data_IF_040099306027
#
_entry.id   IF_040099306027
#
_cell.length_a   1.000
_cell.length_b   1.000
_cell.length_c   1.000
_cell.angle_alpha   90.00
_cell.angle_beta   90.00
_cell.angle_gamma   90.00
#
_symmetry.space_group_name_H-M   'P 1'
#
loop_
_entity.id
_entity.type
_entity.pdbx_description
1 polymer ?
#
# COMPACT_ATOMS: atom_id res chain seq x y z
N UNK A 1 -26.53 13.50 36.76
CA UNK A 1 -24.97 12.93 36.63
C UNK A 1 -24.27 12.14 35.94
N UNK A 2 -24.39 11.12 36.53
CA UNK A 2 -23.87 10.00 36.20
C UNK A 2 -24.07 9.64 34.80
N UNK A 3 -25.36 9.39 35.07
CA UNK A 3 -26.14 8.82 33.41
C UNK A 3 -25.80 10.01 32.02
N UNK A 4 -25.44 11.12 32.45
CA UNK A 4 -24.68 12.21 31.07
C UNK A 4 -23.25 12.18 31.05
N UNK A 5 -22.61 11.29 31.86
CA UNK A 5 -21.26 11.17 32.01
C UNK A 5 -20.74 9.53 31.39
N UNK A 6 -21.80 8.67 31.31
CA UNK A 6 -21.53 7.61 30.79
C UNK A 6 -22.31 7.63 29.23
N UNK A 7 -23.55 8.47 29.27
CA UNK A 7 -23.70 8.36 27.82
C UNK A 7 -22.59 9.21 26.75
N UNK A 8 -21.97 10.21 27.36
CA UNK A 8 -20.89 11.16 27.17
C UNK A 8 -19.71 10.10 26.63
N UNK A 9 -19.24 9.18 27.68
CA UNK A 9 -18.63 8.07 27.71
C UNK A 9 -18.76 7.06 26.05
N UNK A 10 -20.07 6.64 26.25
CA UNK A 10 -20.50 5.85 25.36
C UNK A 10 -20.59 6.67 24.12
N UNK A 11 -20.88 7.58 23.45
CA UNK A 11 -21.30 8.40 22.09
C UNK A 11 -19.32 8.39 22.02
N UNK A 12 -18.47 9.22 22.82
CA UNK A 12 -16.98 9.37 22.83
C UNK A 12 -16.45 7.87 21.98
N UNK A 13 -17.09 6.79 22.79
CA UNK A 13 -16.24 5.27 22.12
C UNK A 13 -16.90 4.90 20.71
N UNK A 14 -17.92 5.48 20.39
CA UNK A 14 -18.85 5.27 19.29
C UNK A 14 -17.97 5.53 18.25
N UNK A 15 -17.84 7.02 18.40
CA UNK A 15 -17.34 8.06 17.69
C UNK A 15 -15.87 7.05 17.67
N UNK A 16 -15.25 6.91 17.91
CA UNK A 16 -13.49 6.72 17.45
C UNK A 16 -13.82 5.41 17.25
N UNK A 17 -14.80 4.75 17.86
CA UNK A 17 -14.83 2.98 17.06
C UNK A 17 -15.16 3.37 15.32
N UNK A 18 -16.07 4.22 14.77
CA UNK A 18 -16.34 4.54 13.74
C UNK A 18 -15.30 5.43 12.95
N UNK A 19 -14.67 6.05 13.67
CA UNK A 19 -13.82 6.91 12.99
C UNK A 19 -12.72 5.76 12.32
N UNK A 20 -12.32 5.09 13.32
CA UNK A 20 -11.06 3.76 13.21
C UNK A 20 -11.85 3.17 12.21
N UNK A 21 -12.93 2.44 12.25
CA UNK A 21 -13.01 1.37 10.74
C UNK A 21 -13.40 2.46 9.49
N UNK A 22 -14.26 3.69 9.65
CA UNK A 22 -13.54 4.92 7.93
C UNK A 22 -11.96 4.64 7.95
N UNK A 23 -11.26 4.91 8.84
CA UNK A 23 -9.77 4.97 8.86
C UNK A 23 -9.13 3.80 8.52
N UNK A 24 -9.48 2.59 8.29
CA UNK A 24 -9.18 1.21 8.43
C UNK A 24 -10.06 0.60 6.85
N UNK A 25 -11.32 0.22 7.17
CA UNK A 25 -12.19 -0.93 5.99
C UNK A 25 -12.39 0.12 4.92
N UNK A 26 -12.88 1.44 5.44
CA UNK A 26 -13.39 2.38 4.35
C UNK A 26 -12.28 2.43 3.37
N UNK A 27 -10.84 2.60 3.68
CA UNK A 27 -9.73 2.91 2.62
C UNK A 27 -9.62 2.18 1.48
N UNK A 28 -10.57 1.09 1.60
CA UNK A 28 -10.30 0.35 0.36
C UNK A 28 -11.44 1.10 -0.92
N UNK A 29 -12.58 1.36 -0.85
CA UNK A 29 -12.92 2.47 -1.46
C UNK A 29 -12.24 3.26 -2.19
N UNK A 30 -11.33 4.20 -1.55
CA UNK A 30 -10.30 5.25 -2.33
C UNK A 30 -9.02 4.72 -2.70
N UNK A 31 -8.96 3.39 -3.01
CA UNK A 31 -7.78 3.08 -3.77
C UNK A 31 -7.59 3.22 -5.05
N UNK A 32 -6.77 4.04 -5.62
CA UNK A 32 -6.30 4.66 -6.87
C UNK A 32 -6.74 3.47 -7.90
N UNK A 33 -7.34 4.07 -9.43
CA UNK A 33 -7.82 3.54 -10.30
C UNK A 33 -6.60 2.69 -10.81
N UNK A 34 -5.41 3.02 -10.67
CA UNK A 34 -3.92 2.11 -11.39
C UNK A 34 -4.18 0.56 -10.39
N UNK A 35 -5.13 0.64 -9.41
CA UNK A 35 -5.10 -0.27 -8.66
C UNK A 35 -6.56 -1.68 -9.26
N UNK A 36 -7.21 -0.79 -9.64
CA UNK A 36 -8.56 -1.39 -9.77
C UNK A 36 -8.41 -1.59 -11.52
N UNK A 37 -7.83 -1.10 -12.34
CA UNK A 37 -7.45 -1.39 -13.95
C UNK A 37 -6.18 -2.91 -14.13
N UNK A 38 -5.85 -3.11 -13.23
CA UNK A 38 -4.59 -3.84 -13.30
C UNK A 38 -5.21 -5.46 -13.32
N UNK A 39 -5.00 -5.86 -14.34
CA UNK A 39 -5.79 -7.77 -14.53
C UNK A 39 -4.59 -8.94 -14.85
N UNK A 40 -4.95 -10.15 -14.56
CA UNK A 40 -4.51 -11.09 -15.02
C UNK A 40 -4.44 -10.93 -16.82
N UNK A 41 -3.60 -11.29 -17.18
CA UNK A 41 -3.31 -11.22 -18.60
C UNK A 41 -3.14 -9.95 -19.36
N UNK A 42 -2.82 -9.14 -18.95
CA UNK A 42 -2.14 -7.88 -19.10
C UNK A 42 -0.69 -8.21 -19.52
N UNK A 43 -0.20 -7.39 -20.18
CA UNK A 43 1.51 -7.04 -20.42
C UNK A 43 1.89 -5.89 -19.75
N UNK A 44 3.19 -6.67 -18.91
CA UNK A 44 3.91 -5.18 -18.38
C UNK A 44 4.01 -4.10 -18.34
N UNK A 45 3.90 -4.02 -19.96
CA UNK A 45 4.06 -2.63 -20.61
C UNK A 45 2.31 -2.00 -19.99
N UNK A 46 1.48 -2.49 -20.57
CA UNK A 46 0.19 -2.36 -20.08
C UNK A 46 -0.13 -1.63 -18.25
N UNK A 47 0.25 -2.60 -17.79
CA UNK A 47 0.45 -2.58 -16.37
C UNK A 47 0.92 -1.04 -16.10
N UNK A 48 2.17 -0.58 -16.59
CA UNK A 48 3.11 0.78 -15.90
C UNK A 48 2.90 1.58 -16.81
N UNK A 49 1.79 1.71 -17.88
CA UNK A 49 1.36 2.96 -18.50
C UNK A 49 0.09 3.06 -17.58
N UNK A 50 -0.23 2.60 -16.60
CA UNK A 50 -1.82 2.83 -16.00
C UNK A 50 -1.31 3.35 -14.41
N UNK A 51 0.39 3.22 -14.44
CA UNK A 51 0.84 3.83 -13.29
C UNK A 51 1.83 4.92 -13.33
N UNK A 52 0.76 6.11 -12.43
CA UNK A 52 1.02 7.47 -12.54
C UNK A 52 2.89 7.35 -11.91
N UNK A 53 3.97 8.27 -13.29
CA UNK A 53 5.55 8.44 -13.43
C UNK A 53 5.59 9.04 -11.93
N UNK A 54 4.75 9.39 -11.05
CA UNK A 54 5.39 10.60 -9.68
C UNK A 54 5.14 9.60 -8.83
N UNK A 55 4.80 7.63 -8.58
CA UNK A 55 4.74 6.95 -7.84
C UNK A 55 6.09 5.82 -8.02
N UNK A 56 6.13 5.90 -9.15
CA UNK A 56 7.81 5.56 -9.45
C UNK A 56 8.36 5.78 -8.91
N UNK A 57 8.83 5.01 -7.23
CA UNK A 57 10.21 4.99 -6.36
C UNK A 57 11.92 5.12 -7.35
N UNK A 58 12.39 5.54 -7.46
CA UNK A 58 13.67 5.70 -7.99
C UNK A 58 14.78 5.29 -7.31
N UNK A 59 14.15 5.21 -6.02
CA UNK A 59 15.71 4.78 -4.86
C UNK A 59 16.13 3.44 -5.15
N UNK A 60 15.54 2.27 -5.94
CA UNK A 60 15.84 1.05 -6.39
C UNK A 60 16.35 1.01 -7.80
N UNK A 61 17.04 1.24 -8.69
CA UNK A 61 18.03 0.75 -9.67
C UNK A 61 16.93 -0.24 -10.30
N UNK A 62 16.93 -0.53 -11.26
CA UNK A 62 17.68 -0.71 -13.04
C UNK A 62 16.79 -0.50 -14.12
N UNK A 63 17.40 -0.09 -15.27
CA UNK A 63 17.13 -0.54 -16.65
C UNK A 63 16.35 -0.59 -17.52
N UNK A 64 14.85 -0.58 -17.21
CA UNK A 64 13.83 -0.76 -18.37
C UNK A 64 12.80 0.97 -18.75
N UNK A 65 13.68 1.96 -18.05
CA UNK A 65 13.19 3.02 -17.79
C UNK A 65 13.95 4.21 -18.31
N UNK A 66 13.85 4.75 -19.29
CA UNK A 66 14.86 5.73 -19.73
C UNK A 66 14.90 6.72 -18.52
N UNK A 67 16.38 7.16 -18.16
CA UNK A 67 16.54 7.71 -16.99
C UNK A 67 15.98 9.24 -17.07
N UNK A 68 15.09 9.98 -18.35
CA UNK A 68 15.14 11.60 -19.11
C UNK A 68 13.88 11.56 -19.03
N UNK A 69 13.14 11.09 -17.77
CA UNK A 69 11.50 11.58 -18.21
C UNK A 69 10.69 12.18 -16.80
N UNK A 70 12.39 11.29 -15.48
CA UNK A 70 11.35 11.19 -14.02
C UNK A 70 11.88 13.12 -13.02
N UNK A 71 10.65 13.54 -13.08
CA UNK A 71 10.94 14.94 -11.76
C UNK A 71 11.40 14.43 -10.34
N UNK A 72 12.78 14.92 -9.81
CA UNK A 72 13.13 14.90 -8.61
C UNK A 72 11.96 15.15 -7.27
N UNK A 73 11.20 14.22 -6.90
CA UNK A 73 10.59 14.50 -5.57
C UNK A 73 9.77 13.33 -4.99
N UNK A 74 9.35 13.34 -3.09
CA UNK A 74 8.22 12.28 -2.85
C UNK A 74 7.61 13.46 -1.97
N UNK A 75 6.65 12.87 -1.34
CA UNK A 75 5.63 11.76 -1.87
C UNK A 75 4.44 11.98 -2.27
N UNK A 76 3.72 11.33 -3.65
CA UNK A 76 2.57 10.39 -3.77
C UNK A 76 2.84 9.52 -2.19
N UNK A 77 1.62 9.91 -1.61
CA UNK A 77 1.34 8.37 -0.52
C UNK A 77 1.68 7.18 -1.35
N UNK A 78 1.73 6.78 -2.63
CA UNK A 78 2.04 5.57 -3.30
C UNK A 78 3.15 5.70 -3.96
N UNK A 79 3.58 4.57 -3.98
CA UNK A 79 4.87 4.19 -4.38
C UNK A 79 4.75 3.06 -5.34
N UNK A 80 5.69 3.03 -6.73
CA UNK A 80 5.70 2.01 -7.46
C UNK A 80 7.08 1.44 -7.37
N UNK A 81 7.48 0.06 -7.44
CA UNK A 81 8.92 -0.56 -7.01
C UNK A 81 8.57 -1.48 -8.57
N UNK A 82 8.86 -1.23 -9.81
CA UNK A 82 9.21 -2.08 -10.79
C UNK A 82 10.22 -3.05 -10.04
N UNK A 83 10.32 -4.54 -10.34
CA UNK A 83 11.38 -5.17 -10.35
C UNK A 83 11.53 -5.56 -11.74
N UNK A 84 12.76 -5.90 -11.96
CA UNK A 84 13.42 -6.45 -13.40
C UNK A 84 13.03 -7.96 -13.56
N UNK A 85 12.49 -8.33 -14.72
CA UNK A 85 12.11 -9.10 -15.36
C UNK A 85 13.31 -10.46 -15.37
N UNK A 86 14.67 -10.21 -15.29
CA UNK A 86 15.79 -11.01 -14.63
C UNK A 86 16.29 -11.13 -13.38
N UNK A 87 15.50 -10.45 -12.32
CA UNK A 87 15.57 -11.20 -10.99
C UNK A 87 14.34 -12.02 -10.70
N UNK A 88 14.66 -12.96 -9.46
CA UNK A 88 14.14 -14.00 -8.89
C UNK A 88 13.19 -13.49 -8.26
N UNK A 89 12.26 -13.19 -8.62
CA UNK A 89 11.04 -12.28 -8.59
C UNK A 89 10.09 -11.58 -9.74
N UNK A 90 9.79 -12.15 -10.73
CA UNK A 90 9.09 -11.44 -11.45
C UNK A 90 7.97 -10.88 -11.22
N UNK A 91 7.73 -9.54 -10.38
CA UNK A 91 6.52 -8.64 -9.66
C UNK A 91 6.94 -7.46 -9.67
N UNK A 92 5.65 -6.73 -9.79
CA UNK A 92 6.04 -5.07 -9.37
C UNK A 92 5.31 -5.06 -8.09
N UNK A 93 5.63 -4.15 -7.39
CA UNK A 93 5.08 -3.91 -6.04
C UNK A 93 3.91 -2.04 -6.26
N UNK A 94 3.37 -2.43 -5.89
CA UNK A 94 2.68 -0.56 -5.30
C UNK A 94 2.35 -1.06 -4.14
N UNK A 95 2.62 0.39 -3.41
CA UNK A 95 2.38 0.42 -2.13
C UNK A 95 1.90 1.64 -1.65
N UNK A 96 0.83 2.00 -0.81
CA UNK A 96 0.66 3.08 -0.29
C UNK A 96 -0.06 3.21 1.00
N UNK A 97 -0.03 4.44 1.85
CA UNK A 97 -0.26 4.75 3.15
C UNK A 97 -1.89 5.54 2.75
N UNK A 98 -2.98 5.01 3.36
CA UNK A 98 -4.08 6.06 3.71
C UNK A 98 -4.83 5.52 4.89
N UNK A 99 -4.98 6.47 5.97
CA UNK A 99 -5.50 6.78 6.98
C UNK A 99 -4.63 5.87 7.65
N UNK A 100 -5.22 4.78 8.75
CA UNK A 100 -3.48 4.01 9.39
C UNK A 100 -3.21 2.46 8.59
N UNK A 101 -4.07 2.68 7.69
CA UNK A 101 -3.61 1.30 6.96
C UNK A 101 -2.63 1.56 5.83
N UNK A 102 -1.20 0.90 5.46
CA UNK A 102 -0.20 0.58 4.07
C UNK A 102 -0.89 -0.53 3.84
N UNK A 103 -1.48 -0.31 2.00
CA UNK A 103 -1.90 -0.97 1.16
C UNK A 103 -0.55 -1.68 0.13
N UNK A 104 -0.75 -2.85 -0.47
CA UNK A 104 0.30 -3.13 -0.53
C UNK A 104 -0.69 -3.94 -2.25
N UNK A 105 -0.41 -4.06 -3.05
CA UNK A 105 -0.39 -4.84 -4.74
C UNK A 105 0.77 -5.32 -5.40
N UNK A 106 1.27 -6.74 -4.74
CA UNK A 106 1.93 -7.44 -5.65
C UNK A 106 1.42 -7.93 -6.77
N UNK A 107 1.87 -7.58 -8.36
CA UNK A 107 1.79 -7.85 -9.51
C UNK A 107 2.62 -9.12 -10.03
N UNK A 108 2.35 -9.78 -10.09
CA UNK A 108 3.31 -11.31 -10.61
C UNK A 108 3.56 -11.09 -12.24
N UNK A 109 4.66 -11.69 -12.97
CA UNK A 109 4.20 -12.14 -13.91
C UNK A 109 5.35 -13.33 -14.52
N UNK A 110 4.34 -13.76 -15.78
CA UNK A 110 4.62 -15.04 -16.16
C UNK A 110 4.56 -14.65 -17.99
N UNK A 111 5.79 -15.23 -18.72
CA UNK A 111 6.04 -14.44 -19.63
C UNK A 111 5.86 -12.42 -20.09
N UNK A 112 6.00 -12.17 -19.38
CA UNK A 112 5.88 -10.67 -19.44
C UNK A 112 4.20 -10.44 -19.69
N UNK A 113 3.62 -11.17 -19.42
CA UNK A 113 2.23 -10.87 -18.66
C UNK A 113 2.00 -11.27 -17.18
N UNK A 114 0.77 -10.64 -16.70
CA UNK A 114 0.20 -10.22 -14.84
C UNK A 114 -0.18 -12.20 -15.00
N UNK A 115 0.41 -12.61 -14.09
CA UNK A 115 -0.16 -14.15 -13.84
C UNK A 115 -0.69 -13.94 -12.70
N UNK A 116 -0.53 -13.63 -11.14
CA UNK A 116 -1.41 -13.53 -10.10
C UNK A 116 -1.49 -11.83 -9.83
N UNK A 117 -2.14 -11.50 -8.75
CA UNK A 117 -2.55 -10.37 -7.93
C UNK A 117 -2.75 -10.03 -6.98
N UNK A 118 -1.89 -10.02 -5.90
CA UNK A 118 -1.68 -10.64 -4.53
C UNK A 118 -2.02 -9.04 -3.65
N UNK A 119 -3.15 -8.79 -3.17
CA UNK A 119 -3.52 -7.45 -2.53
C UNK A 119 -3.40 -7.51 -0.84
N UNK A 120 -2.49 -6.92 -0.35
CA UNK A 120 -2.13 -7.30 0.86
C UNK A 120 -2.45 -5.72 1.46
N UNK A 121 -2.56 -5.54 3.06
CA UNK A 121 -2.14 -4.69 4.18
C UNK A 121 -1.67 -5.01 5.42
N UNK A 122 -1.06 -3.54 5.80
CA UNK A 122 -1.09 -3.83 7.36
C UNK A 122 -1.64 -2.40 8.16
N UNK A 123 -2.08 -2.88 8.96
CA UNK A 123 -2.71 -1.82 10.23
C UNK A 123 -1.42 -0.79 11.03
N UNK A 124 -1.73 0.41 11.10
CA UNK A 124 -0.43 0.60 11.63
C UNK A 124 -0.49 0.33 12.61
N UNK A 125 -1.24 -0.19 13.46
CA UNK A 125 -1.56 -1.01 14.93
C UNK A 125 -0.68 -2.31 15.23
N UNK A 126 -0.38 -2.99 13.94
CA UNK A 126 -0.07 -4.24 13.91
C UNK A 126 1.48 -3.63 14.03
N UNK A 127 1.84 -2.40 12.70
CA UNK A 127 3.25 -2.24 12.80
C UNK A 127 4.00 -1.59 14.31
N UNK A 128 2.80 -1.06 15.12
CA UNK A 128 3.63 -1.18 16.07
C UNK A 128 3.75 -1.74 16.94
N UNK A 129 2.79 -2.86 17.33
CA UNK A 129 3.29 -3.76 17.83
C UNK A 129 4.36 -4.78 17.79
N UNK A 130 4.95 -5.06 16.19
CA UNK A 130 5.90 -5.97 15.66
C UNK A 130 7.21 -4.85 16.61
N UNK A 131 7.11 -3.58 16.56
CA UNK A 131 8.05 -2.55 16.79
C UNK A 131 8.67 -2.66 17.98
N UNK A 132 7.15 -2.84 18.78
CA UNK A 132 7.61 -3.10 20.13
C UNK A 132 7.98 -4.46 20.71
N UNK A 133 7.29 -5.47 19.56
CA UNK A 133 7.91 -6.50 19.92
C UNK A 133 8.93 -6.95 19.52
N UNK A 134 10.21 -6.57 18.42
CA UNK A 134 11.28 -6.81 17.95
C UNK A 134 12.13 -5.78 18.92
N UNK A 135 11.97 -4.32 19.99
CA UNK A 135 12.49 -3.76 20.76
C UNK A 135 12.07 -4.32 22.56
N UNK A 136 11.39 -5.58 22.45
CA UNK A 136 11.29 -5.71 24.08
C UNK A 136 10.93 -7.48 23.95
N UNK A 137 11.41 -8.22 22.77
CA UNK A 137 11.44 -9.51 22.75
C UNK A 137 12.51 -10.05 22.62
N UNK A 138 13.44 -9.65 22.67
CA UNK A 138 15.00 -10.50 22.90
C UNK A 138 15.31 -9.89 23.93
N UNK A 139 14.54 -10.04 25.23
CA UNK A 139 14.37 -9.94 26.89
C UNK A 139 14.32 -11.37 27.86
N UNK A 140 14.14 -12.00 27.00
CA UNK A 140 13.80 -13.01 27.04
C UNK A 140 15.16 -14.15 26.89
#
# INVERSE_FOLDING_TARGET
MKHLLAWAVGVTFAILVAGYLCLTIGTSLFLPEAWKNVEPGMTRHQVRSQIPLEWVDTWRWYTSFQEEDYPKKPPSNWMATPEPSTVPGNFDLLSGKMGFRLWNMRIEYTNETVSNIEHSYTDLHDRLLMIIRMRWGDLR
#
